data_IF_054669085202
#
_entry.id   IF_054669085202
#
_cell.length_a   1.000
_cell.length_b   1.000
_cell.length_c   1.000
_cell.angle_alpha   90.00
_cell.angle_beta   90.00
_cell.angle_gamma   90.00
#
_symmetry.space_group_name_H-M   'P 1'
#
loop_
_entity.id
_entity.type
_entity.pdbx_description
1 polymer ?
#
# COMPACT_ATOMS: atom_id res chain seq x y z
N UNK A 1 15.62 14.24 2.80
CA UNK A 1 15.41 13.86 2.92
C UNK A 1 14.42 13.68 2.78
N UNK A 2 13.80 13.09 3.32
CA UNK A 2 12.79 12.94 2.84
C UNK A 2 12.72 11.90 3.03
N UNK A 3 12.15 11.68 3.51
CA UNK A 3 11.92 10.78 3.27
C UNK A 3 10.82 10.22 3.27
N UNK A 4 10.00 10.30 3.35
CA UNK A 4 9.10 9.59 3.54
C UNK A 4 8.71 8.86 3.26
N UNK A 5 7.67 7.44 2.91
CA UNK A 5 7.41 6.46 2.05
C UNK A 5 6.59 6.85 1.55
N UNK A 6 6.94 7.37 -0.32
CA UNK A 6 6.05 7.53 -1.36
C UNK A 6 5.46 6.29 -1.40
N UNK A 7 4.26 6.58 -2.35
CA UNK A 7 3.31 5.98 -2.48
C UNK A 7 3.20 4.40 -3.63
N UNK A 8 4.69 4.70 -4.47
CA UNK A 8 5.20 3.78 -5.40
C UNK A 8 6.10 3.16 -3.82
N UNK A 9 6.58 3.36 -2.84
CA UNK A 9 7.39 2.74 -2.44
C UNK A 9 6.87 2.02 -1.66
N UNK A 10 5.63 2.49 -1.46
CA UNK A 10 4.29 1.44 -0.53
C UNK A 10 4.35 0.06 -1.87
N UNK A 11 3.96 0.52 -2.95
CA UNK A 11 3.52 -0.48 -3.41
C UNK A 11 4.83 -1.48 -3.62
N UNK A 12 5.61 -1.04 -4.07
CA UNK A 12 6.87 -2.26 -4.26
C UNK A 12 6.94 -2.69 -2.96
N UNK A 13 6.48 -2.48 -1.71
CA UNK A 13 6.73 -3.05 -0.82
C UNK A 13 5.83 -4.58 -0.81
N UNK A 14 4.36 -3.87 -1.02
CA UNK A 14 3.24 -4.69 -1.41
C UNK A 14 3.75 -6.06 -2.16
N UNK A 15 4.18 -5.49 -3.57
CA UNK A 15 4.59 -6.66 -4.02
C UNK A 15 5.76 -7.57 -3.44
N UNK A 16 6.60 -7.06 -3.08
CA UNK A 16 7.44 -7.96 -2.49
C UNK A 16 6.90 -8.89 -1.45
N UNK A 17 5.81 -8.48 -1.14
CA UNK A 17 5.18 -9.31 0.07
C UNK A 17 4.08 -10.56 -0.51
N UNK A 18 3.77 -10.04 -1.55
CA UNK A 18 2.95 -11.18 -2.44
C UNK A 18 3.71 -12.19 -3.46
N UNK A 19 5.48 -11.43 -3.66
CA UNK A 19 6.08 -12.44 -4.11
C UNK A 19 6.49 -13.21 -3.15
N UNK A 20 6.29 -13.08 -1.95
CA UNK A 20 7.10 -13.93 -0.92
C UNK A 20 5.69 -14.96 -0.52
N UNK A 21 4.37 -14.45 -0.28
CA UNK A 21 3.80 -15.68 -0.07
C UNK A 21 3.42 -16.64 -1.15
N UNK A 22 3.39 -15.50 -2.53
CA UNK A 22 3.48 -17.12 -3.42
C UNK A 22 4.44 -17.84 -3.67
N UNK A 23 5.55 -17.21 -3.74
CA UNK A 23 6.89 -18.44 -4.25
C UNK A 23 7.82 -19.01 -2.95
N UNK A 24 7.28 -18.43 -1.88
CA UNK A 24 7.70 -19.04 -0.31
C UNK A 24 7.18 -19.76 0.05
N UNK A 25 7.31 -21.14 0.57
CA UNK A 25 6.65 -22.05 1.99
C UNK A 25 6.81 -21.14 3.38
N UNK A 26 5.82 -20.74 3.90
CA UNK A 26 5.90 -19.77 4.81
C UNK A 26 5.45 -20.07 6.33
N UNK A 27 5.95 -20.35 7.19
CA UNK A 27 5.19 -20.88 8.45
C UNK A 27 4.11 -19.87 8.82
N UNK A 28 3.06 -20.34 9.58
CA UNK A 28 2.12 -19.95 9.87
C UNK A 28 2.36 -18.47 10.11
N UNK A 29 2.84 -18.68 11.34
CA UNK A 29 3.52 -16.71 12.29
C UNK A 29 3.87 -16.16 11.01
N UNK A 30 4.79 -16.27 10.14
CA UNK A 30 5.49 -15.87 9.25
C UNK A 30 4.23 -15.10 8.00
N UNK A 31 3.35 -16.12 7.82
CA UNK A 31 2.68 -15.77 6.95
C UNK A 31 1.51 -14.45 7.92
N UNK A 32 1.15 -15.06 8.78
CA UNK A 32 0.65 -13.71 9.54
C UNK A 32 0.73 -12.46 10.18
N UNK A 33 2.10 -12.21 10.34
CA UNK A 33 3.24 -11.00 9.97
C UNK A 33 2.98 -10.41 8.44
N UNK A 34 3.19 -11.41 7.87
CA UNK A 34 3.34 -10.31 6.18
C UNK A 34 1.67 -9.99 5.75
N UNK A 35 0.82 -10.82 6.23
CA UNK A 35 -0.26 -10.31 5.88
C UNK A 35 -0.84 -8.68 6.39
N UNK A 36 -0.29 -8.97 8.07
CA UNK A 36 -0.38 -7.70 8.66
C UNK A 36 0.23 -6.53 8.17
N UNK A 37 1.48 -6.78 8.06
CA UNK A 37 1.83 -5.63 6.93
C UNK A 37 1.35 -5.06 5.93
N UNK A 38 0.62 -6.15 4.91
CA UNK A 38 0.05 -5.97 3.76
C UNK A 38 -1.28 -5.53 3.50
N UNK A 39 -2.21 -5.66 4.71
CA UNK A 39 -2.85 -4.71 5.08
C UNK A 39 -2.98 -3.56 5.81
N UNK A 40 -1.94 -3.27 6.48
CA UNK A 40 -1.48 -1.67 6.98
C UNK A 40 -1.28 -0.80 5.91
N UNK A 41 -0.21 -1.37 4.70
CA UNK A 41 0.01 -0.70 3.39
C UNK A 41 -1.08 -0.79 2.16
N UNK A 42 -2.08 -1.29 2.40
CA UNK A 42 -3.05 -1.42 1.56
C UNK A 42 -3.86 -0.22 2.28
N UNK A 43 -4.29 -0.12 3.41
CA UNK A 43 -5.26 1.31 4.20
C UNK A 43 -4.02 2.41 3.76
N UNK A 44 -2.86 2.29 4.06
CA UNK A 44 -2.09 3.62 3.78
C UNK A 44 -2.45 3.62 2.06
N UNK A 45 -2.08 3.29 1.15
CA UNK A 45 -2.26 3.45 -0.37
C UNK A 45 -4.00 3.45 -0.64
N UNK A 46 -5.02 3.08 0.30
CA UNK A 46 -6.28 3.50 -0.62
C UNK A 46 -6.78 5.06 -0.07
N UNK A 47 -5.74 5.07 1.33
CA UNK A 47 -5.97 6.56 2.09
C UNK A 47 -5.08 7.47 0.96
N UNK A 48 -4.26 7.35 0.45
CA UNK A 48 -3.51 8.26 -0.59
C UNK A 48 -4.51 8.25 -1.63
N UNK A 49 -4.87 7.19 -2.62
CA UNK A 49 -6.23 7.40 -3.38
C UNK A 49 -7.33 8.18 -3.02
N UNK A 50 -7.45 8.06 -1.70
CA UNK A 50 -8.71 8.74 -1.62
C UNK A 50 -8.84 10.15 -1.61
N UNK A 51 -7.45 10.60 -0.81
CA UNK A 51 -7.28 11.89 -0.93
C UNK A 51 -6.71 12.51 -2.32
N UNK A 52 -6.75 11.84 -3.15
CA UNK A 52 -6.11 11.86 -5.08
C UNK A 52 -7.45 12.64 -5.47
N UNK A 53 -8.24 11.35 -5.21
CA UNK A 53 -9.76 11.52 -5.70
C UNK A 53 -10.43 12.73 -5.15
N UNK A 54 -10.43 13.00 -4.53
CA UNK A 54 -10.91 14.14 -3.80
C UNK A 54 -10.39 15.44 -4.14
N UNK A 55 -8.88 15.50 -4.27
CA UNK A 55 -8.42 16.72 -5.13
C UNK A 55 -8.96 16.95 -6.15
N UNK A 56 -8.75 15.35 -7.28
CA UNK A 56 -9.83 15.90 -8.35
C UNK A 56 -11.31 16.10 -8.47
N UNK A 57 -11.70 15.73 -7.98
CA UNK A 57 -13.44 16.24 -7.88
C UNK A 57 -13.59 17.90 -7.31
N UNK A 58 -12.93 18.36 -6.68
CA UNK A 58 -13.00 19.50 -6.25
C UNK A 58 -12.18 20.30 -6.93
N UNK A 59 -11.37 19.76 -7.75
CA UNK A 59 -10.90 20.98 -9.38
C UNK A 59 -12.49 20.02 -10.32
N UNK A 60 -12.66 19.37 -10.45
CA UNK A 60 -13.47 19.15 -11.32
C UNK A 60 -15.14 20.30 -11.33
N UNK A 61 -15.46 20.05 -9.81
CA UNK A 61 -16.36 20.87 -9.52
C UNK A 61 -16.44 22.69 -9.29
N UNK A 62 -15.48 22.71 -9.71
CA UNK A 62 -14.79 24.07 -9.67
C UNK A 62 -14.84 24.81 -11.10
N UNK A 63 -15.08 24.22 -12.22
CA UNK A 63 -15.37 23.90 -13.41
C UNK A 63 -16.90 24.71 -13.74
#
# INVERSE_FOLDING_TARGET
>A
MEKKQTFEEKLTRLNEIVEKVENTTLSLEDAMKLYEEGNSLIKDLQKSLDEAETKIQVIKNKQ
#
